data_IF_066020493965
#
_entry.id   IF_066020493965
#
_cell.length_a   1.000
_cell.length_b   1.000
_cell.length_c   1.000
_cell.angle_alpha   90.00
_cell.angle_beta   90.00
_cell.angle_gamma   90.00
#
_symmetry.space_group_name_H-M   'P 1'
#
loop_
_entity.id
_entity.type
_entity.pdbx_description
1 polymer ?
#
# COMPACT_ATOMS: atom_id res chain seq x y z
N UNK A 1 19.27 -7.38 -7.95
CA UNK A 1 20.47 -8.33 -8.15
C UNK A 1 20.04 -9.06 -6.78
N UNK A 2 19.42 -10.61 -7.30
CA UNK A 2 19.48 -11.04 -5.70
C UNK A 2 20.81 -12.05 -5.54
N UNK A 3 21.15 -11.54 -4.10
CA UNK A 3 22.28 -11.93 -3.01
C UNK A 3 22.26 -13.85 -2.94
N UNK A 4 23.40 -14.29 -3.91
CA UNK A 4 23.49 -15.93 -3.47
C UNK A 4 24.20 -16.00 -1.81
N UNK A 5 24.90 -15.39 -1.45
CA UNK A 5 25.51 -15.44 -0.19
C UNK A 5 24.82 -15.44 0.90
N UNK A 6 25.75 -16.61 2.17
CA UNK A 6 25.13 -16.28 3.52
C UNK A 6 24.99 -14.78 3.80
N UNK A 7 23.72 -15.01 4.93
CA UNK A 7 23.65 -13.24 4.87
C UNK A 7 24.61 -13.09 6.13
N UNK A 8 24.99 -13.83 6.93
CA UNK A 8 25.94 -13.90 7.85
C UNK A 8 27.14 -12.67 7.63
N UNK A 9 27.92 -13.44 6.25
CA UNK A 9 29.15 -13.03 5.67
C UNK A 9 28.16 -11.43 5.49
N UNK A 10 27.32 -10.70 4.95
CA UNK A 10 27.09 -9.44 5.10
C UNK A 10 26.96 -9.19 5.86
N UNK A 11 26.39 -9.46 7.32
CA UNK A 11 25.71 -8.87 8.22
C UNK A 11 26.38 -8.07 8.79
N UNK A 12 27.39 -8.34 9.50
CA UNK A 12 28.72 -7.85 10.01
C UNK A 12 29.00 -6.04 9.46
N UNK A 13 29.05 -6.50 7.76
CA UNK A 13 29.62 -5.35 7.18
C UNK A 13 28.08 -4.00 6.84
N UNK A 14 26.75 -4.68 6.68
CA UNK A 14 25.95 -3.77 7.04
C UNK A 14 25.87 -3.13 7.89
N UNK A 15 25.83 -4.17 9.17
CA UNK A 15 26.25 -2.96 10.87
C UNK A 15 27.17 -2.02 10.62
N UNK A 16 28.45 -2.65 10.40
CA UNK A 16 29.42 -1.68 10.28
C UNK A 16 29.52 -0.55 9.18
N UNK A 17 28.35 -0.46 8.00
CA UNK A 17 28.17 0.81 7.07
C UNK A 17 27.30 1.50 7.75
N UNK A 18 26.10 0.66 8.26
CA UNK A 18 25.17 2.02 8.96
C UNK A 18 25.87 2.57 10.20
N UNK A 19 26.35 2.33 10.96
CA UNK A 19 27.33 3.23 12.00
C UNK A 19 28.08 3.85 11.37
N UNK A 20 28.83 3.79 10.23
CA UNK A 20 29.71 4.89 9.02
C UNK A 20 28.72 5.98 8.81
N UNK A 21 27.49 5.79 7.98
CA UNK A 21 26.75 6.16 7.47
C UNK A 21 25.39 6.92 8.47
N UNK A 22 25.70 6.67 9.83
CA UNK A 22 24.44 6.98 10.73
C UNK A 22 23.33 6.86 9.99
N UNK A 23 22.95 5.59 9.87
CA UNK A 23 21.65 4.88 9.15
C UNK A 23 21.08 4.18 10.60
N UNK A 24 20.01 4.87 10.90
CA UNK A 24 19.19 4.32 12.44
C UNK A 24 18.56 3.02 12.33
N UNK A 25 18.09 2.62 10.46
CA UNK A 25 17.87 1.08 10.57
C UNK A 25 18.28 0.51 9.51
N UNK A 26 18.42 -1.09 9.46
CA UNK A 26 18.87 -1.79 8.02
C UNK A 26 17.43 -2.75 7.89
N UNK A 27 16.67 -2.37 6.88
CA UNK A 27 15.81 -3.50 6.56
C UNK A 27 16.25 -4.46 5.47
N UNK A 28 15.26 -5.73 5.99
CA UNK A 28 16.20 -6.84 5.02
C UNK A 28 14.61 -7.50 4.23
N UNK A 29 14.46 -7.66 2.94
CA UNK A 29 13.08 -8.25 2.31
C UNK A 29 13.73 -9.71 2.48
N UNK A 30 13.42 -10.54 2.57
CA UNK A 30 13.64 -12.11 2.47
C UNK A 30 12.74 -13.01 2.24
N UNK A 31 12.90 -14.14 1.14
CA UNK A 31 12.27 -15.48 0.90
C UNK A 31 12.18 -16.26 1.90
N UNK A 32 10.99 -17.30 2.32
CA UNK A 32 10.69 -17.91 3.26
C UNK A 32 11.93 -18.53 3.59
N UNK A 33 12.46 -19.08 2.68
CA UNK A 33 13.83 -20.12 2.62
C UNK A 33 14.80 -19.67 3.35
N UNK A 34 14.85 -18.25 3.49
CA UNK A 34 16.36 -17.63 3.88
C UNK A 34 15.84 -16.73 5.24
N UNK A 35 14.94 -17.58 5.54
CA UNK A 35 14.38 -16.33 6.65
C UNK A 35 14.71 -16.36 8.08
N UNK A 36 15.78 -17.74 8.33
CA UNK A 36 16.31 -17.84 9.29
C UNK A 36 17.73 -17.44 9.30
N UNK A 37 18.28 -16.81 8.10
CA UNK A 37 19.51 -16.02 8.21
C UNK A 37 19.53 -14.76 8.73
N UNK A 38 18.87 -13.98 8.92
CA UNK A 38 18.56 -12.40 9.06
C UNK A 38 18.25 -12.84 10.91
N UNK A 39 17.87 -14.04 11.37
CA UNK A 39 17.15 -13.87 12.74
C UNK A 39 18.07 -14.48 13.19
N UNK A 40 19.43 -15.44 13.00
CA UNK A 40 20.27 -15.62 13.31
C UNK A 40 21.43 -14.76 13.88
N UNK A 41 21.44 -13.54 12.58
CA UNK A 41 22.13 -12.33 13.20
C UNK A 41 21.62 -11.28 14.02
N UNK A 42 20.21 -11.23 14.73
CA UNK A 42 19.79 -10.92 15.39
C UNK A 42 18.81 -9.80 14.90
N UNK A 43 18.40 -9.47 13.52
CA UNK A 43 17.27 -8.78 13.18
C UNK A 43 16.10 -9.16 13.74
N UNK A 44 15.27 -8.52 13.91
CA UNK A 44 13.08 -8.63 14.06
C UNK A 44 12.82 -8.92 12.76
N UNK A 45 11.93 -9.93 12.95
CA UNK A 45 10.61 -9.68 11.89
C UNK A 45 9.40 -8.74 12.13
N UNK A 46 9.18 -8.02 11.04
CA UNK A 46 8.54 -7.03 11.52
C UNK A 46 7.11 -7.22 10.69
N UNK A 47 7.07 -7.72 9.80
CA UNK A 47 5.85 -8.64 9.19
C UNK A 47 6.03 -9.11 7.55
N UNK A 48 4.94 -9.18 7.10
CA UNK A 48 5.48 -9.97 5.36
C UNK A 48 4.43 -9.46 4.55
N UNK A 49 4.85 -9.46 3.25
CA UNK A 49 4.42 -9.36 2.15
C UNK A 49 3.65 -10.89 1.45
N UNK A 50 2.67 -10.64 1.44
CA UNK A 50 2.28 -12.07 0.94
C UNK A 50 2.76 -12.35 -0.54
N UNK A 51 2.78 -13.88 -0.90
CA UNK A 51 3.31 -13.75 -2.30
C UNK A 51 4.17 -13.04 -3.86
N UNK A 52 4.70 -11.94 -2.60
CA UNK A 52 5.92 -10.81 -3.04
C UNK A 52 6.59 -11.58 -4.27
N UNK A 53 7.04 -12.75 -3.89
CA UNK A 53 8.09 -13.09 -4.70
C UNK A 53 7.30 -14.41 -5.65
N UNK A 54 7.04 -13.92 -6.92
CA UNK A 54 6.32 -14.61 -8.06
C UNK A 54 5.60 -15.25 -7.18
N UNK A 55 4.89 -15.29 -6.02
CA UNK A 55 3.72 -16.65 -5.50
C UNK A 55 4.48 -16.84 -4.11
N UNK A 56 5.91 -16.89 -3.57
CA UNK A 56 5.97 -16.73 -2.21
C UNK A 56 6.42 -15.71 -1.37
N UNK A 57 5.87 -15.75 -0.04
CA UNK A 57 6.41 -14.50 0.58
C UNK A 57 7.12 -13.93 0.98
N UNK A 58 7.49 -12.42 0.99
CA UNK A 58 8.77 -11.76 1.45
C UNK A 58 8.49 -11.86 3.08
N UNK A 59 9.14 -12.08 3.86
CA UNK A 59 9.44 -11.54 5.42
C UNK A 59 10.61 -10.67 5.18
N UNK A 60 10.31 -9.50 6.16
CA UNK A 60 10.98 -7.70 6.28
C UNK A 60 11.13 -8.01 7.79
N UNK A 61 12.01 -8.26 7.74
CA UNK A 61 13.32 -8.19 8.73
C UNK A 61 14.01 -7.01 8.74
N UNK A 62 14.18 -6.46 10.24
CA UNK A 62 14.70 -4.92 10.87
C UNK A 62 16.12 -5.43 11.82
N UNK A 63 16.82 -4.17 11.72
CA UNK A 63 18.13 -4.46 12.63
C UNK A 63 18.10 -2.73 13.17
N UNK A 64 18.29 -2.25 14.51
CA UNK A 64 18.50 -1.16 14.91
C UNK A 64 19.37 -0.72 15.40
N UNK A 65 20.40 -0.48 14.53
CA UNK A 65 21.61 0.50 15.12
C UNK A 65 21.56 1.46 15.87
N UNK A 66 20.42 2.36 15.65
CA UNK A 66 19.51 3.18 16.80
C UNK A 66 18.77 2.77 17.54
N UNK A 67 18.64 2.29 18.75
CA UNK A 67 17.68 1.91 19.66
C UNK A 67 16.59 2.73 19.66
N UNK A 68 16.03 4.33 19.26
CA UNK A 68 14.85 4.79 19.16
C UNK A 68 14.11 4.77 17.95
N UNK A 69 14.76 3.87 16.82
CA UNK A 69 14.13 3.44 15.66
C UNK A 69 13.19 2.21 15.73
N UNK A 70 13.62 1.37 17.03
CA UNK A 70 12.53 0.03 17.26
C UNK A 70 11.79 0.46 18.25
N UNK A 71 11.50 1.97 18.71
CA UNK A 71 10.42 2.65 19.61
C UNK A 71 9.57 3.35 18.16
N UNK A 72 7.99 2.69 18.48
CA UNK A 72 6.97 2.90 18.06
C UNK A 72 6.12 4.14 19.17
N UNK A 73 6.54 4.86 18.93
CA UNK A 73 6.26 6.86 19.89
C UNK A 73 4.43 6.57 19.80
N UNK A 74 3.89 5.92 19.10
CA UNK A 74 2.72 6.30 18.86
C UNK A 74 1.63 4.62 18.80
N UNK A 75 2.44 3.26 19.21
CA UNK A 75 1.75 1.91 19.08
C UNK A 75 0.32 2.13 20.03
N UNK A 76 -0.06 2.51 21.10
CA UNK A 76 -1.04 2.33 20.96
C UNK A 76 -2.16 2.76 21.02
N UNK A 77 -2.48 3.97 19.92
CA UNK A 77 -2.93 4.66 18.85
C UNK A 77 -3.39 4.10 17.77
N UNK A 78 -1.51 3.33 17.23
CA UNK A 78 -2.30 2.65 15.94
C UNK A 78 -2.63 1.29 16.26
N UNK A 79 -2.55 0.82 16.94
CA UNK A 79 -3.06 -0.93 17.41
C UNK A 79 -4.53 0.05 17.71
N UNK A 80 -4.66 0.82 17.72
CA UNK A 80 -6.35 1.00 18.18
C UNK A 80 -7.17 1.03 16.95
N UNK A 81 -6.42 2.37 16.03
CA UNK A 81 -6.77 2.11 14.51
C UNK A 81 -7.30 0.70 13.43
N UNK A 82 -6.46 0.25 13.54
CA UNK A 82 -6.00 -1.52 13.33
C UNK A 82 -6.91 -2.49 14.23
N UNK A 83 -7.13 -2.50 15.49
CA UNK A 83 -8.85 -3.05 16.05
C UNK A 83 -9.91 -2.72 15.56
N UNK A 84 -10.07 -1.25 15.64
CA UNK A 84 -11.32 -0.73 14.97
C UNK A 84 -11.53 -0.73 13.33
N UNK A 85 -10.49 -0.60 12.28
CA UNK A 85 -10.99 -1.51 11.24
C UNK A 85 -11.09 -3.17 10.93
N UNK A 86 -10.79 -3.97 11.67
CA UNK A 86 -11.09 -5.74 11.78
C UNK A 86 -12.16 -5.68 12.49
N UNK A 87 -12.38 -4.53 13.50
CA UNK A 87 -14.08 -4.45 14.40
C UNK A 87 -15.06 -4.10 13.37
N UNK A 88 -15.14 -3.45 12.33
CA UNK A 88 -15.92 -3.41 11.19
C UNK A 88 -15.85 -3.89 10.20
N UNK A 89 -15.00 -4.48 9.58
CA UNK A 89 -15.36 -5.46 8.73
C UNK A 89 -16.00 -7.12 9.51
N UNK A 90 -15.92 -7.27 10.67
CA UNK A 90 -16.69 -8.55 11.16
C UNK A 90 -18.16 -8.51 11.33
N UNK A 91 -18.80 -7.11 11.47
CA UNK A 91 -20.38 -6.44 11.47
C UNK A 91 -20.64 -6.39 9.86
N UNK A 92 -19.92 -6.01 8.88
CA UNK A 92 -20.38 -6.04 7.83
C UNK A 92 -20.55 -7.39 7.13
N UNK A 93 -20.29 -8.20 7.23
CA UNK A 93 -20.45 -10.24 7.31
C UNK A 93 -21.50 -10.72 7.94
N UNK A 94 -22.60 -9.88 8.64
CA UNK A 94 -23.88 -10.80 9.29
C UNK A 94 -24.67 -10.42 8.58
N UNK A 95 -24.74 -9.86 7.67
CA UNK A 95 -26.23 -9.61 7.02
C UNK A 95 -26.84 -10.15 5.82
N UNK A 96 -25.65 -11.16 5.07
CA UNK A 96 -25.64 -11.75 3.95
C UNK A 96 -26.02 -13.09 4.05
N UNK A 97 -26.34 -13.80 5.59
CA UNK A 97 -26.68 -15.08 5.90
C UNK A 97 -28.55 -14.72 5.52
N UNK A 98 -29.12 -14.69 4.45
CA UNK A 98 -30.84 -14.82 4.95
C UNK A 98 -31.47 -14.09 3.25
N UNK A 99 -31.04 -15.03 2.37
CA UNK A 99 -31.72 -15.11 1.16
C UNK A 99 -31.75 -16.41 0.49
N UNK A 100 -33.08 -16.92 0.88
CA UNK A 100 -33.73 -18.09 0.48
C UNK A 100 -33.36 -18.36 -1.02
N UNK A 101 -32.61 -19.66 -1.61
CA UNK A 101 -33.04 -20.35 -2.79
C UNK A 101 -33.93 -20.53 -3.06
N UNK A 102 -34.59 -19.46 -4.56
CA UNK A 102 -35.88 -19.29 -5.28
C UNK A 102 -35.07 -19.66 -6.22
N UNK A 103 -35.09 -20.92 -6.98
CA UNK A 103 -34.74 -21.08 -8.42
C UNK A 103 -35.07 -20.36 -9.63
N UNK A 104 -34.74 -19.22 -10.39
CA UNK A 104 -35.36 -18.82 -11.52
C UNK A 104 -34.01 -18.60 -12.67
N UNK A 105 -33.93 -19.83 -13.82
CA UNK A 105 -32.72 -19.57 -14.97
C UNK A 105 -32.94 -18.15 -15.55
N UNK A 106 -31.70 -18.01 -15.67
CA UNK A 106 -30.91 -17.45 -17.12
C UNK A 106 -31.32 -15.90 -17.31
N UNK A 107 -30.91 -15.18 -17.23
CA UNK A 107 -30.32 -13.88 -18.35
C UNK A 107 -29.08 -13.05 -17.33
N UNK A 108 -27.77 -13.69 -17.67
CA UNK A 108 -26.56 -13.17 -18.09
C UNK A 108 -26.08 -12.38 -19.44
N UNK A 109 -27.08 -11.19 -19.31
CA UNK A 109 -26.78 -9.80 -19.82
C UNK A 109 -25.96 -9.23 -19.02
N UNK A 110 -24.86 -8.64 -19.71
CA UNK A 110 -24.33 -7.39 -19.52
C UNK A 110 -25.00 -6.26 -18.53
N UNK A 111 -24.67 -6.30 -16.89
CA UNK A 111 -24.80 -5.56 -16.01
C UNK A 111 -23.49 -5.06 -15.99
N UNK A 112 -23.05 -3.66 -16.89
CA UNK A 112 -22.17 -2.55 -16.43
C UNK A 112 -22.48 -1.81 -15.29
N UNK A 113 -21.46 -2.43 -14.48
CA UNK A 113 -21.19 -1.65 -12.76
C UNK A 113 -21.32 -0.08 -13.15
N UNK A 114 -22.65 -0.47 -12.42
CA UNK A 114 -22.80 0.99 -11.77
C UNK A 114 -21.57 2.02 -11.60
N UNK A 115 -21.29 2.98 -11.90
CA UNK A 115 -20.32 3.72 -10.83
C UNK A 115 -20.61 3.92 -9.25
N UNK A 116 -20.34 3.75 -8.79
CA UNK A 116 -20.78 3.82 -7.19
C UNK A 116 -20.58 5.37 -7.16
N UNK A 117 -19.69 5.91 -7.56
CA UNK A 117 -19.95 7.27 -7.67
C UNK A 117 -21.07 8.47 -7.52
N UNK A 118 -21.48 9.19 -6.75
CA UNK A 118 -22.47 10.31 -6.81
C UNK A 118 -22.45 10.58 -8.27
N UNK A 119 -23.61 11.86 -9.10
CA UNK A 119 -23.38 12.21 -10.26
C UNK A 119 -22.49 13.59 -9.42
N UNK A 120 -21.76 14.12 -11.13
CA UNK A 120 -20.78 14.55 -10.76
C UNK A 120 -19.79 14.22 -10.53
N UNK A 121 -18.96 13.15 -10.33
CA UNK A 121 -17.68 12.74 -10.03
C UNK A 121 -17.91 11.58 -11.15
N UNK A 122 -16.42 11.41 -11.96
CA UNK A 122 -15.88 10.85 -12.84
C UNK A 122 -14.41 9.90 -12.29
N UNK A 123 -14.29 9.06 -12.16
CA UNK A 123 -13.46 7.85 -12.03
C UNK A 123 -13.05 7.11 -13.48
N UNK A 124 -11.59 7.72 -13.65
CA UNK A 124 -10.74 7.31 -15.21
C UNK A 124 -9.25 6.88 -14.41
N UNK A 125 -8.96 6.18 -15.06
CA UNK A 125 -7.62 6.37 -15.07
C UNK A 125 -6.35 7.40 -15.96
N UNK A 126 -5.26 8.13 -15.25
CA UNK A 126 -4.75 9.13 -15.67
C UNK A 126 -4.14 9.30 -17.06
N UNK A 127 -4.15 10.17 -17.98
CA UNK A 127 -3.49 10.38 -19.20
C UNK A 127 -1.95 11.31 -18.59
N UNK A 128 -1.33 11.78 -19.39
CA UNK A 128 0.00 12.24 -19.15
C UNK A 128 -0.52 13.61 -19.34
N UNK A 129 -1.79 14.39 -20.07
CA UNK A 129 -1.93 15.48 -19.32
C UNK A 129 -2.32 16.33 -18.16
N UNK A 130 -2.46 14.83 -16.99
CA UNK A 130 -3.02 15.15 -15.76
C UNK A 130 -1.92 15.47 -14.66
N UNK A 131 -0.85 15.01 -16.06
CA UNK A 131 1.02 15.33 -14.86
C UNK A 131 0.82 16.39 -14.11
N UNK A 132 0.61 17.74 -14.81
CA UNK A 132 0.90 18.90 -13.94
C UNK A 132 -0.31 18.87 -13.14
N UNK A 133 -1.84 18.54 -12.82
CA UNK A 133 -2.22 18.81 -12.37
C UNK A 133 -2.64 17.64 -10.93
N UNK A 134 -1.95 16.51 -11.42
CA UNK A 134 -1.53 15.52 -10.28
C UNK A 134 -0.22 16.30 -9.25
N UNK A 135 0.40 16.38 -10.27
CA UNK A 135 2.11 17.57 -9.05
C UNK A 135 1.45 18.31 -8.35
N UNK A 136 0.30 19.33 -8.67
CA UNK A 136 0.22 20.43 -8.02
C UNK A 136 -0.91 19.70 -7.04
N UNK A 137 -1.44 18.28 -7.11
CA UNK A 137 -2.45 17.90 -5.93
C UNK A 137 -1.39 17.54 -4.96
N UNK A 138 -0.56 16.63 -5.72
CA UNK A 138 0.74 15.92 -4.80
C UNK A 138 1.22 16.86 -3.28
N UNK A 139 1.76 18.39 -4.05
CA UNK A 139 2.05 19.34 -3.37
C UNK A 139 1.65 19.74 -2.16
N UNK A 140 0.03 19.76 -2.42
CA UNK A 140 -1.00 20.28 -1.37
C UNK A 140 -0.41 19.23 -0.19
N UNK A 141 -0.67 17.73 -0.43
CA UNK A 141 -0.91 16.58 0.29
C UNK A 141 0.31 16.22 1.21
N UNK A 142 1.14 16.29 0.17
CA UNK A 142 2.51 15.56 1.01
C UNK A 142 3.70 16.67 0.80
N UNK A 143 4.00 17.40 2.04
CA UNK A 143 4.75 18.68 2.04
C UNK A 143 6.27 17.77 2.25
N UNK A 144 6.30 16.57 2.83
CA UNK A 144 7.82 16.01 2.77
C UNK A 144 7.50 14.59 2.70
N UNK A 145 7.15 13.87 1.19
CA UNK A 145 7.29 12.90 0.72
C UNK A 145 8.58 12.15 0.29
N UNK A 146 8.95 11.01 0.55
CA UNK A 146 10.21 10.43 0.21
C UNK A 146 10.50 9.82 -1.51
N UNK A 147 9.22 10.44 -2.36
CA UNK A 147 9.55 10.26 -3.91
C UNK A 147 9.01 11.36 -4.51
N UNK A 148 9.44 12.34 -5.60
CA UNK A 148 8.87 13.52 -5.81
C UNK A 148 7.95 13.60 -6.53
N UNK A 149 6.97 13.14 -6.11
CA UNK A 149 5.52 13.42 -6.82
C UNK A 149 5.21 14.87 -7.09
N UNK A 150 5.85 15.86 -6.32
CA UNK A 150 5.36 16.98 -6.96
C UNK A 150 5.69 17.86 -7.65
N UNK A 151 6.97 16.87 -9.14
CA UNK A 151 7.38 17.15 -10.12
C UNK A 151 6.61 16.68 -11.24
N UNK A 152 6.02 17.39 -12.01
CA UNK A 152 5.05 16.86 -13.40
C UNK A 152 6.50 15.57 -14.25
N UNK A 153 7.34 16.06 -14.10
CA UNK A 153 8.69 15.09 -14.77
C UNK A 153 8.76 13.64 -14.50
N UNK A 154 8.99 13.63 -13.05
CA UNK A 154 8.96 12.58 -12.84
C UNK A 154 7.50 11.38 -12.68
N UNK A 155 6.57 12.23 -12.80
CA UNK A 155 4.80 11.65 -12.49
C UNK A 155 4.71 11.26 -14.13
N UNK A 156 5.63 11.64 -15.01
CA UNK A 156 5.28 11.36 -16.38
C UNK A 156 6.49 9.80 -16.70
N UNK A 157 7.53 10.29 -15.96
CA UNK A 157 8.66 9.23 -15.96
C UNK A 157 8.02 8.04 -15.73
N UNK A 158 6.95 7.97 -14.27
CA UNK A 158 6.62 7.05 -13.60
C UNK A 158 5.26 6.13 -14.27
N UNK A 159 4.63 6.98 -15.31
CA UNK A 159 3.69 6.79 -16.06
C UNK A 159 4.28 5.89 -17.31
N UNK A 160 5.42 6.20 -17.51
CA UNK A 160 6.06 5.69 -18.93
C UNK A 160 6.57 3.96 -18.42
N UNK A 161 6.29 3.77 -17.06
CA UNK A 161 7.09 2.62 -16.70
C UNK A 161 6.18 1.45 -15.70
N UNK A 162 6.00 1.39 -14.70
CA UNK A 162 5.13 0.28 -14.26
C UNK A 162 4.35 0.72 -13.31
N UNK A 163 3.73 2.19 -13.46
CA UNK A 163 3.08 2.72 -12.81
C UNK A 163 1.51 2.83 -13.19
N UNK A 164 0.89 2.65 -12.68
CA UNK A 164 -0.48 3.10 -12.75
C UNK A 164 -1.08 3.99 -11.77
N UNK A 165 -1.62 4.79 -12.62
CA UNK A 165 -2.43 5.97 -12.08
C UNK A 165 -4.07 6.26 -12.10
N UNK A 166 -4.91 6.31 -11.24
CA UNK A 166 -6.50 5.98 -11.36
C UNK A 166 -6.73 7.92 -10.12
N UNK A 167 -7.97 8.59 -10.82
CA UNK A 167 -8.43 9.74 -10.14
C UNK A 167 -9.56 9.52 -10.72
N UNK A 168 -10.26 10.70 -9.41
CA UNK A 168 -11.90 10.67 -9.13
C UNK A 168 -11.62 12.76 -9.76
N UNK A 169 -12.42 12.72 -10.52
CA UNK A 169 -12.91 14.27 -11.07
C UNK A 169 -13.74 14.15 -10.00
N UNK A 170 -14.20 15.91 -10.16
CA UNK A 170 -15.42 16.22 -9.86
C UNK A 170 -15.15 17.66 -10.41
N UNK A 171 -16.08 18.09 -11.57
CA UNK A 171 -16.16 19.54 -12.38
C UNK A 171 -15.29 19.61 -12.92
N UNK A 172 -14.12 18.82 -13.55
CA UNK A 172 -13.01 18.95 -13.96
C UNK A 172 -12.09 18.73 -13.29
N UNK A 173 -12.01 18.98 -11.54
CA UNK A 173 -10.87 19.01 -11.06
C UNK A 173 -10.42 17.86 -10.18
N UNK A 174 -9.00 17.31 -10.39
CA UNK A 174 -8.80 16.15 -9.71
C UNK A 174 -9.00 16.26 -8.13
N UNK A 175 -9.96 15.19 -7.27
CA UNK A 175 -10.24 15.43 -5.85
C UNK A 175 -9.66 14.54 -5.17
N UNK A 176 -9.39 12.98 -5.79
CA UNK A 176 -8.35 12.15 -5.43
C UNK A 176 -7.62 11.17 -6.66
N UNK A 177 -6.52 10.79 -5.58
CA UNK A 177 -5.86 9.94 -6.63
C UNK A 177 -5.31 8.90 -5.94
N UNK A 178 -4.68 7.76 -6.51
CA UNK A 178 -4.10 6.97 -6.11
C UNK A 178 -2.98 6.04 -7.01
N UNK A 179 -2.33 5.92 -6.50
CA UNK A 179 -1.75 4.78 -8.41
C UNK A 179 -0.75 3.14 -7.60
N UNK A 180 -0.68 2.33 -8.44
CA UNK A 180 -0.12 1.14 -8.08
C UNK A 180 1.03 0.98 -8.95
N UNK A 181 2.33 0.97 -7.99
CA UNK A 181 3.59 0.52 -8.39
C UNK A 181 3.57 -1.01 -8.68
N UNK A 182 3.84 -1.20 -10.16
CA UNK A 182 3.88 -2.77 -10.55
C UNK A 182 5.08 -3.70 -10.71
N UNK A 183 5.42 -4.83 -10.02
CA UNK A 183 6.30 -5.41 -10.56
C UNK A 183 5.88 -6.64 -11.43
N UNK A 184 5.82 -6.32 -12.37
CA UNK A 184 5.22 -7.51 -13.62
C UNK A 184 6.54 -8.69 -13.46
N UNK A 185 7.35 -9.14 -13.31
CA UNK A 185 8.06 -9.99 -13.01
C UNK A 185 8.14 -10.96 -11.78
N UNK A 186 7.43 -10.59 -10.75
CA UNK A 186 7.11 -10.82 -9.18
C UNK A 186 5.53 -11.15 -9.49
N UNK A 187 4.80 -10.38 -10.48
CA UNK A 187 3.33 -10.38 -10.54
C UNK A 187 2.46 -9.78 -9.29
N UNK A 188 3.29 -8.93 -8.53
CA UNK A 188 2.51 -7.89 -7.37
C UNK A 188 2.93 -6.80 -7.77
N UNK A 189 1.99 -5.91 -7.25
CA UNK A 189 1.63 -4.13 -7.10
C UNK A 189 1.40 -4.15 -5.73
N UNK A 190 1.88 -2.32 -5.07
CA UNK A 190 2.15 -1.91 -4.31
C UNK A 190 0.66 -0.43 -4.69
N UNK A 191 -0.07 -0.79 -3.95
CA UNK A 191 -1.02 0.72 -3.81
C UNK A 191 -0.79 1.32 -3.27
N UNK A 192 -0.32 2.50 -3.73
CA UNK A 192 0.65 3.55 -2.88
C UNK A 192 0.05 5.16 -3.45
N UNK A 193 0.74 6.24 -3.18
CA UNK A 193 0.45 7.57 -3.00
C UNK A 193 -1.09 8.03 -3.33
N UNK A 194 -1.60 7.26 -2.08
CA UNK A 194 -3.23 7.59 -2.29
C UNK A 194 -3.46 8.75 -1.34
N UNK A 195 -4.16 9.82 -1.92
CA UNK A 195 -4.38 10.86 -1.55
C UNK A 195 -6.13 11.32 -1.88
N UNK A 196 -6.54 11.87 -1.07
CA UNK A 196 -8.06 12.63 -1.46
C UNK A 196 -7.54 13.92 -0.27
N UNK A 197 -8.64 15.29 -0.78
CA UNK A 197 -8.49 16.25 -0.77
C UNK A 197 -9.29 16.83 0.90
N UNK A 198 -9.07 17.60 1.53
CA UNK A 198 -9.70 17.41 2.98
C UNK A 198 -11.27 17.61 2.77
N UNK A 199 -12.05 18.47 1.60
CA UNK A 199 -13.62 18.58 1.81
C UNK A 199 -13.72 17.47 0.69
N UNK A 200 -13.14 16.12 0.29
CA UNK A 200 -13.75 15.11 -0.16
C UNK A 200 -13.39 13.95 0.47
N UNK A 201 -13.18 14.12 1.75
CA UNK A 201 -12.68 12.49 2.43
C UNK A 201 -13.64 12.41 3.32
N UNK A 202 -14.10 10.81 3.41
CA UNK A 202 -15.34 10.52 3.81
C UNK A 202 -16.34 9.82 3.05
N UNK A 203 -16.29 10.14 1.48
CA UNK A 203 -17.20 10.20 0.67
C UNK A 203 -16.76 8.74 -0.34
N UNK A 204 -16.07 8.23 -0.02
CA UNK A 204 -15.86 6.75 -0.78
C UNK A 204 -15.03 6.64 -1.74
N UNK A 205 -14.09 8.04 -1.85
CA UNK A 205 -13.17 8.36 -3.35
C UNK A 205 -12.00 7.08 -3.09
N UNK A 206 -11.64 6.87 -2.37
CA UNK A 206 -10.04 5.97 -2.10
C UNK A 206 -10.59 4.07 -2.55
N UNK A 207 -11.87 4.00 -1.44
CA UNK A 207 -12.29 2.82 -1.79
C UNK A 207 -12.43 2.00 -3.70
N UNK A 208 -13.35 3.40 -4.07
CA UNK A 208 -13.42 3.40 -5.45
C UNK A 208 -12.14 3.20 -6.14
N UNK A 209 -11.12 4.27 -6.13
CA UNK A 209 -9.64 3.87 -6.98
C UNK A 209 -9.18 2.73 -6.08
N UNK A 210 -8.92 2.26 -5.48
CA UNK A 210 -8.29 1.23 -4.89
C UNK A 210 -9.26 -0.42 -5.71
N UNK A 211 -10.11 -0.28 -6.04
CA UNK A 211 -10.85 -1.07 -6.96
C UNK A 211 -11.04 -1.19 -7.97
N UNK A 212 -11.16 0.49 -8.81
CA UNK A 212 -10.38 0.42 -10.52
C UNK A 212 -8.83 0.16 -10.43
N UNK A 213 -8.08 0.18 -9.89
CA UNK A 213 -6.53 -0.15 -9.56
C UNK A 213 -6.27 -1.87 -9.45
N UNK A 214 -7.38 -2.38 -8.70
CA UNK A 214 -7.39 -3.90 -8.13
C UNK A 214 -7.99 -4.99 -9.83
N UNK A 215 -8.53 -3.60 -10.50
CA UNK A 215 -9.97 -4.70 -11.70
C UNK A 215 -8.17 -4.28 -12.30
N UNK A 216 -7.98 -3.33 -13.09
CA UNK A 216 -6.54 -3.20 -14.15
C UNK A 216 -5.93 -4.48 -13.75
N UNK A 217 -5.21 -4.31 -12.79
CA UNK A 217 -4.05 -5.46 -12.29
C UNK A 217 -4.49 -6.75 -12.23
N UNK A 218 -5.85 -7.04 -12.32
CA UNK A 218 -6.45 -8.46 -12.44
C UNK A 218 -6.22 -8.75 -14.38
N UNK A 219 -6.54 -7.68 -14.59
CA UNK A 219 -6.37 -7.82 -16.01
C UNK A 219 -5.52 -7.83 -16.77
N UNK A 220 -4.53 -7.53 -16.01
CA UNK A 220 -2.72 -7.86 -16.38
C UNK A 220 -2.27 -8.97 -15.69
N UNK A 221 -3.28 -9.85 -14.98
CA UNK A 221 -2.82 -10.98 -14.50
C UNK A 221 -1.28 -10.89 -13.31
N UNK A 222 -1.53 -9.77 -12.27
CA UNK A 222 -1.27 -9.50 -11.27
C UNK A 222 -1.77 -10.09 -10.44
N UNK A 223 -0.98 -11.07 -9.57
CA UNK A 223 -1.31 -11.90 -8.54
C UNK A 223 -1.92 -11.35 -7.16
N UNK A 224 -1.06 -10.33 -6.54
CA UNK A 224 -0.95 -9.77 -5.12
C UNK A 224 -1.17 -7.97 -5.44
N UNK A 225 -2.15 -7.93 -4.59
CA UNK A 225 -2.02 -6.32 -4.65
C UNK A 225 -1.94 -6.27 -3.09
N UNK A 226 -0.63 -5.42 -2.79
CA UNK A 226 -0.29 -4.95 -1.51
C UNK A 226 -0.06 -3.33 -0.89
N UNK A 227 0.15 -2.93 0.28
CA UNK A 227 0.60 -1.44 0.72
C UNK A 227 1.82 -1.35 2.05
N UNK A 228 2.26 -0.71 1.44
CA UNK A 228 2.87 -0.16 3.05
C UNK A 228 2.11 1.14 3.18
N UNK A 229 1.13 1.16 4.81
CA UNK A 229 0.52 2.76 4.24
C UNK A 229 0.59 3.42 5.67
N UNK A 230 0.72 3.99 6.22
CA UNK A 230 1.05 4.97 7.49
C UNK A 230 0.20 4.27 8.60
N UNK A 231 0.69 3.54 9.60
CA UNK A 231 0.01 3.25 10.38
C UNK A 231 -1.39 4.24 10.95
N UNK A 232 -0.57 5.49 11.42
CA UNK A 232 -1.08 6.46 12.26
C UNK A 232 -2.31 7.21 11.49
N UNK A 233 -2.54 7.08 10.22
CA UNK A 233 -3.62 7.37 8.90
C UNK A 233 -4.64 6.21 9.11
N UNK A 234 -5.76 6.83 9.59
CA UNK A 234 -6.97 5.70 10.26
C UNK A 234 -7.98 6.07 9.00
N UNK A 235 -7.79 6.42 7.75
CA UNK A 235 -8.49 6.56 7.06
C UNK A 235 -8.22 5.60 5.22
N UNK A 236 -7.05 5.35 5.29
CA UNK A 236 -6.00 4.71 4.32
C UNK A 236 -6.47 3.27 5.17
N UNK A 237 -6.09 3.04 6.14
CA UNK A 237 -6.05 1.63 6.99
C UNK A 237 -7.44 1.09 7.34
N UNK A 238 -8.53 1.97 7.54
CA UNK A 238 -9.90 1.10 7.10
C UNK A 238 -10.78 1.24 5.33
N UNK A 239 -9.84 1.93 4.62
CA UNK A 239 -10.24 1.63 3.32
C UNK A 239 -9.80 0.12 2.89
N UNK A 240 -8.38 -0.24 2.82
CA UNK A 240 -7.88 -1.74 2.74
C UNK A 240 -8.65 -2.67 3.84
N UNK A 241 -8.58 -1.99 4.49
CA UNK A 241 -9.34 -3.37 5.74
C UNK A 241 -10.95 -3.79 5.02
N UNK A 242 -11.56 -2.71 4.80
CA UNK A 242 -13.07 -2.62 4.19
C UNK A 242 -13.24 -3.04 2.53
N UNK A 243 -12.06 -3.19 1.83
CA UNK A 243 -12.13 -4.02 0.80
C UNK A 243 -11.25 -5.64 1.27
N UNK A 244 -11.58 -6.10 2.10
CA UNK A 244 -10.68 -7.04 2.66
C UNK A 244 -9.17 -7.72 2.59
N UNK A 245 -8.35 -6.71 2.14
CA UNK A 245 -7.16 -6.66 2.63
C UNK A 245 -6.69 -7.46 4.20
N UNK A 246 -6.06 -8.52 4.30
CA UNK A 246 -5.47 -9.18 5.54
C UNK A 246 -3.94 -7.99 6.07
N UNK A 247 -4.06 -7.36 7.47
CA UNK A 247 -3.29 -6.81 8.03
C UNK A 247 -1.90 -7.96 8.32
N UNK A 248 -1.04 -8.16 7.99
CA UNK A 248 0.46 -8.67 8.12
C UNK A 248 1.51 -8.18 8.50
N UNK A 249 1.53 -6.81 9.07
CA UNK A 249 2.64 -6.68 10.02
C UNK A 249 3.02 -4.68 9.79
N UNK A 250 3.67 -4.44 10.62
CA UNK A 250 4.09 -3.00 10.58
C UNK A 250 5.51 -2.74 10.69
N UNK A 251 6.06 -2.04 9.92
CA UNK A 251 7.23 -1.98 9.66
C UNK A 251 7.82 -0.54 10.70
N UNK A 252 8.07 -0.45 11.71
CA UNK A 252 8.01 0.18 12.59
C UNK A 252 9.26 1.43 12.50
N UNK A 253 8.80 2.86 12.62
CA UNK A 253 9.42 4.06 12.75
C UNK A 253 10.56 3.59 10.86
N UNK A 254 9.88 3.46 9.62
CA UNK A 254 10.12 2.93 7.99
C UNK A 254 10.41 3.84 7.48
N UNK A 255 9.39 5.06 7.18
CA UNK A 255 9.78 5.91 6.13
C UNK A 255 9.64 7.56 7.53
N UNK A 256 10.62 8.45 6.53
CA UNK A 256 10.39 9.67 6.58
C UNK A 256 9.57 9.94 6.15
N UNK A 257 8.64 10.78 7.14
CA UNK A 257 7.48 11.33 6.31
C UNK A 257 7.41 13.09 7.33
N UNK A 258 7.43 14.08 6.83
CA UNK A 258 7.05 15.19 7.22
C UNK A 258 8.57 14.95 8.55
N UNK A 259 8.38 15.63 9.95
CA UNK A 259 9.65 16.00 10.57
C UNK A 259 10.15 14.78 10.91
N UNK A 260 9.39 13.51 10.90
CA UNK A 260 9.65 12.35 11.75
C UNK A 260 9.38 10.77 11.18
N UNK A 261 9.93 9.90 11.48
CA UNK A 261 9.76 8.45 11.08
C UNK A 261 8.52 8.18 11.14
N UNK A 262 7.81 7.66 10.50
CA UNK A 262 6.41 7.23 10.15
C UNK A 262 6.30 5.48 10.57
N UNK A 263 5.96 4.53 11.19
CA UNK A 263 5.08 3.41 11.36
C UNK A 263 4.17 3.35 10.06
N UNK A 264 4.41 1.77 9.22
CA UNK A 264 3.67 1.57 8.19
C UNK A 264 3.14 0.10 8.12
N UNK A 265 1.55 0.26 8.23
CA UNK A 265 0.98 -1.30 8.04
C UNK A 265 1.32 -2.10 7.04
N UNK A 266 1.38 -2.82 6.45
CA UNK A 266 1.02 -3.94 5.63
C UNK A 266 0.37 -4.52 5.62
N UNK A 267 -0.56 -3.96 4.47
CA UNK A 267 -1.77 -5.12 4.11
C UNK A 267 -1.63 -5.69 2.51
N UNK A 268 -2.10 -6.83 2.64
CA UNK A 268 -2.30 -7.61 1.24
C UNK A 268 -3.36 -8.70 1.12
N UNK A 269 -3.46 -8.52 -0.01
CA UNK A 269 -4.93 -9.00 -0.59
C UNK A 269 -4.32 -9.92 -2.19
N UNK A 270 -4.89 -10.53 -2.13
CA UNK A 270 -4.94 -11.54 -3.49
C UNK A 270 -6.17 -11.03 -4.34
N UNK A 271 -5.67 -10.55 -5.38
CA UNK A 271 -6.24 -10.56 -6.82
C UNK A 271 -7.49 -11.43 -7.57
#
# INVERSE_FOLDING_TARGET
>A
MDFIGRFEEIAGALKALAGTEKMGKIIVYTPPEKKDEPETCGYMEEGIIRRYYAGKDCHIYSNYPESSREISFHKEKEDRIIKNCLRKDRGTGKNQKKKKISRKKDNWKKRKEKSRLPEGYTLRPAVQADASAMASLYSQGFELYPTPLHMENYILETMHSNVLYFLVEKYGKIVSLASAEMDPKNRNAEITDCLTIPSERGKGHMKELIRALEKELSERSFLISYTLCRASAPGINAAFSSLGYAFTGRLVNNCRIGNGFEDMNIWCRML
#
